data_IF_567922145180
#
_entry.id   IF_567922145180
#
_cell.length_a   1.000
_cell.length_b   1.000
_cell.length_c   1.000
_cell.angle_alpha   90.00
_cell.angle_beta   90.00
_cell.angle_gamma   90.00
#
_symmetry.space_group_name_H-M   'P 1'
#
loop_
_entity.id
_entity.type
_entity.pdbx_description
1 polymer ?
#
# COMPACT_ATOMS: atom_id res chain seq x y z
N UNK A 1 -0.94 19.02 -12.20
CA UNK A 1 0.34 19.17 -11.09
C UNK A 1 -0.76 18.61 -10.17
N UNK A 2 0.63 17.91 -9.38
CA UNK A 2 0.69 16.80 -8.70
C UNK A 2 0.25 17.54 -7.33
N UNK A 3 -0.65 17.75 -6.59
CA UNK A 3 -1.23 17.84 -5.29
C UNK A 3 -0.29 18.09 -4.48
N UNK A 4 0.12 16.43 -4.19
CA UNK A 4 0.85 16.22 -3.18
C UNK A 4 1.95 16.79 -3.00
N UNK A 5 3.16 17.37 -4.07
CA UNK A 5 4.24 17.55 -4.54
C UNK A 5 4.25 18.83 -4.44
N UNK A 6 3.58 19.85 -4.58
CA UNK A 6 2.92 21.18 -4.61
C UNK A 6 2.93 21.75 -2.98
N UNK A 7 1.99 20.56 -2.45
CA UNK A 7 1.96 20.81 -1.29
C UNK A 7 3.23 21.09 -0.04
N UNK A 8 3.54 19.76 -0.33
CA UNK A 8 5.05 19.40 0.44
C UNK A 8 6.26 19.99 -0.02
N UNK A 9 6.71 20.20 -1.14
CA UNK A 9 7.60 20.67 -1.95
C UNK A 9 8.10 22.73 -1.83
N UNK A 10 6.42 22.64 -3.39
CA UNK A 10 6.47 24.15 -3.32
C UNK A 10 5.53 25.11 -2.46
N UNK A 11 5.37 24.46 -1.33
CA UNK A 11 4.39 25.04 0.24
C UNK A 11 3.10 25.80 -0.38
N UNK A 12 2.64 25.13 -1.44
CA UNK A 12 1.57 25.85 -1.74
C UNK A 12 0.50 25.10 -1.75
N UNK A 13 -0.71 25.96 -0.59
CA UNK A 13 -1.77 25.40 -0.08
C UNK A 13 -3.36 25.63 -0.82
N UNK A 14 -2.56 25.93 -2.01
CA UNK A 14 -4.10 26.44 -2.66
C UNK A 14 -5.32 25.19 -2.80
N UNK A 15 -4.73 23.94 -3.01
CA UNK A 15 -5.31 22.76 -3.08
C UNK A 15 -5.08 21.77 -1.66
N UNK A 16 -5.74 20.88 -0.95
CA UNK A 16 -5.24 19.82 0.38
C UNK A 16 -5.11 18.81 -0.14
N UNK A 17 -4.03 18.10 -0.17
CA UNK A 17 -3.72 16.80 -0.70
C UNK A 17 -4.23 16.05 0.31
N UNK A 18 -5.31 14.51 -0.36
CA UNK A 18 -5.61 13.64 0.37
C UNK A 18 -4.95 12.37 0.20
N UNK A 19 -4.72 11.97 1.06
CA UNK A 19 -4.49 10.12 1.48
C UNK A 19 -4.76 9.70 2.72
N UNK A 20 -4.72 8.09 3.03
CA UNK A 20 -4.97 7.69 4.20
C UNK A 20 -3.76 6.48 4.54
N UNK A 21 -2.90 6.64 5.35
CA UNK A 21 -2.21 5.31 5.83
C UNK A 21 -3.00 3.96 5.92
N UNK A 22 -2.51 3.29 5.48
CA UNK A 22 -3.23 1.88 5.16
C UNK A 22 -4.51 1.47 4.52
N UNK A 23 -4.14 2.72 3.22
CA UNK A 23 -5.68 2.48 2.36
C UNK A 23 -5.67 1.80 1.58
N UNK A 24 -4.45 0.92 0.94
CA UNK A 24 -5.01 -0.85 0.54
C UNK A 24 -4.91 -1.92 1.90
N UNK A 25 -5.91 -2.28 2.12
CA UNK A 25 -6.27 -3.06 3.00
C UNK A 25 -7.63 -3.80 3.19
N UNK A 26 -7.84 -4.06 4.58
CA UNK A 26 -9.01 -5.31 4.70
C UNK A 26 -10.41 -4.79 4.32
N UNK A 27 -10.42 -3.63 4.37
CA UNK A 27 -11.76 -2.99 4.34
C UNK A 27 -12.13 -2.64 2.88
N UNK A 28 -11.38 -3.19 1.90
CA UNK A 28 -11.63 -3.31 0.48
C UNK A 28 -12.02 -4.45 -0.04
N UNK A 29 -12.91 -5.02 -0.76
CA UNK A 29 -13.55 -6.22 -0.99
C UNK A 29 -12.64 -7.64 -1.93
N UNK A 30 -12.42 -5.85 -3.09
CA UNK A 30 -10.92 -6.94 -4.08
C UNK A 30 -9.58 -7.47 -3.10
N UNK A 31 -9.15 -6.21 -2.11
CA UNK A 31 -8.20 -6.59 -1.28
C UNK A 31 -8.20 -7.95 -0.72
N UNK A 32 -9.37 -8.27 -0.07
CA UNK A 32 -9.82 -9.23 0.56
C UNK A 32 -9.63 -10.60 -0.24
N UNK A 33 -10.41 -10.47 -1.49
CA UNK A 33 -10.05 -11.49 -2.59
C UNK A 33 -8.56 -12.14 -3.04
N UNK A 34 -7.66 -11.52 -3.05
CA UNK A 34 -6.56 -11.16 -3.81
C UNK A 34 -5.78 -12.11 -1.97
N UNK A 35 -6.11 -11.34 -1.18
CA UNK A 35 -5.92 -11.95 0.23
C UNK A 35 -5.99 -13.27 0.65
N UNK A 36 -7.25 -13.63 0.57
CA UNK A 36 -7.56 -15.03 0.36
C UNK A 36 -6.95 -16.31 -0.68
N UNK A 37 -6.62 -15.96 -1.89
CA UNK A 37 -6.09 -16.31 -2.59
C UNK A 37 -4.25 -16.64 -2.55
N UNK A 38 -3.86 -15.55 -1.41
CA UNK A 38 -1.82 -15.86 -0.90
C UNK A 38 -2.44 -15.23 0.43
N UNK A 39 -2.16 -16.57 0.96
CA UNK A 39 -2.07 -16.93 2.79
C UNK A 39 -0.80 -16.26 2.80
N UNK A 40 -0.06 -16.56 2.61
CA UNK A 40 1.76 -16.44 2.60
C UNK A 40 1.87 -14.45 1.94
N UNK A 41 1.82 -13.83 3.24
CA UNK A 41 1.94 -12.65 3.35
C UNK A 41 3.45 -11.96 2.90
N UNK A 42 5.00 -12.96 3.05
CA UNK A 42 5.61 -12.52 2.65
C UNK A 42 5.78 -12.68 0.97
N UNK A 43 4.83 -13.69 0.40
CA UNK A 43 5.32 -14.08 -0.84
C UNK A 43 4.54 -13.34 -1.49
N UNK A 44 3.43 -12.74 -1.06
CA UNK A 44 2.31 -11.68 -1.21
C UNK A 44 3.42 -9.89 -1.46
N UNK A 45 3.68 -9.75 -0.82
CA UNK A 45 4.75 -8.45 -0.45
C UNK A 45 6.10 -8.48 -1.83
N UNK A 46 6.58 -10.01 -1.82
CA UNK A 46 7.44 -10.28 -2.92
C UNK A 46 6.82 -10.25 -4.22
N UNK A 47 5.44 -10.20 -4.40
CA UNK A 47 4.88 -9.99 -6.08
C UNK A 47 4.86 -8.75 -6.66
N UNK A 48 5.82 -8.26 -7.00
CA UNK A 48 5.35 -7.40 -7.89
C UNK A 48 4.35 -7.09 -8.90
N UNK A 49 3.38 -7.92 -9.29
CA UNK A 49 2.32 -7.91 -9.98
C UNK A 49 0.90 -7.56 -9.29
N UNK A 50 0.95 -8.14 -8.42
CA UNK A 50 0.09 -8.14 -7.32
C UNK A 50 0.23 -7.19 -5.83
N UNK A 51 1.23 -6.82 -5.84
CA UNK A 51 1.57 -5.65 -5.01
C UNK A 51 1.33 -4.33 -5.87
N UNK A 52 1.73 -4.16 -7.20
CA UNK A 52 1.31 -3.20 -7.99
C UNK A 52 -0.17 -2.72 -8.11
N UNK A 53 -0.89 -4.12 -8.17
CA UNK A 53 -2.31 -3.96 -8.27
C UNK A 53 -3.09 -3.69 -7.46
N UNK A 54 -2.78 -4.46 -5.88
CA UNK A 54 -3.00 -3.71 -4.21
C UNK A 54 -2.89 -2.30 -4.16
N UNK A 55 -1.93 -2.42 -4.41
CA UNK A 55 -1.27 -0.91 -4.17
C UNK A 55 -2.56 0.57 -4.91
N UNK A 56 -2.87 -0.25 -5.80
CA UNK A 56 -3.70 1.03 -6.72
C UNK A 56 -5.28 0.98 -6.33
N UNK A 57 -5.75 0.06 -5.63
CA UNK A 57 -6.79 -0.29 -5.35
C UNK A 57 -7.85 0.99 -4.94
N UNK A 58 -6.99 1.37 -3.47
CA UNK A 58 -7.39 2.73 -3.71
C UNK A 58 -7.63 4.00 -4.56
N UNK A 59 -6.79 4.34 -5.52
CA UNK A 59 -7.15 5.02 -6.53
C UNK A 59 -8.20 4.63 -7.18
N UNK A 60 -8.22 3.90 -7.73
CA UNK A 60 -9.22 3.40 -8.42
C UNK A 60 -10.49 3.19 -7.81
N UNK A 61 -10.77 2.84 -6.18
CA UNK A 61 -12.18 3.21 -5.80
C UNK A 61 -12.48 4.49 -4.97
N UNK A 62 -11.46 5.44 -5.06
CA UNK A 62 -11.53 7.00 -4.48
C UNK A 62 -10.66 8.05 -5.25
N UNK A 63 -10.63 9.64 -5.34
CA UNK A 63 -10.05 10.39 -5.73
C UNK A 63 -9.44 10.85 -4.70
N UNK A 64 -7.80 9.73 -4.78
CA UNK A 64 -7.00 9.59 -3.61
C UNK A 64 -5.89 10.97 -4.69
N UNK A 65 -5.03 11.26 -3.94
CA UNK A 65 -4.01 12.07 -4.79
C UNK A 65 -2.48 11.62 -4.44
N UNK A 66 -2.70 10.39 -3.78
CA UNK A 66 -1.27 10.03 -4.01
C UNK A 66 -1.57 8.10 -3.05
N UNK A 67 -0.44 7.75 -3.84
CA UNK A 67 -0.76 5.75 -3.58
C UNK A 67 0.80 5.77 -2.64
N UNK A 68 0.13 4.40 -1.82
CA UNK A 68 1.95 4.37 -0.88
C UNK A 68 1.67 2.97 -1.30
N UNK A 69 3.07 2.28 -1.38
CA UNK A 69 3.51 0.75 -1.66
C UNK A 69 3.09 0.25 -1.08
N UNK A 70 1.95 -1.16 -1.30
CA UNK A 70 2.44 -2.16 -0.33
C UNK A 70 2.73 -2.89 -0.36
N UNK A 71 3.21 -3.08 0.54
CA UNK A 71 4.85 -3.75 1.68
C UNK A 71 4.41 -3.76 3.09
N UNK A 72 5.13 -4.34 3.48
CA UNK A 72 5.54 -4.23 5.37
C UNK A 72 6.84 -3.95 5.44
N UNK A 73 6.71 -3.55 7.03
CA UNK A 73 8.15 -2.72 7.18
C UNK A 73 9.34 -3.85 7.30
N UNK A 74 8.34 -4.93 8.28
CA UNK A 74 9.35 -5.54 8.55
C UNK A 74 9.70 -6.69 7.40
N UNK A 75 10.03 -6.48 6.04
CA UNK A 75 10.68 -6.87 4.68
C UNK A 75 11.76 -6.82 5.03
N UNK A 76 12.28 -5.64 6.22
CA UNK A 76 14.01 -5.38 6.10
C UNK A 76 14.77 -6.32 6.70
N UNK A 77 14.16 -6.34 8.01
CA UNK A 77 14.39 -7.35 8.73
C UNK A 77 14.62 -9.26 7.66
N UNK A 78 13.31 -9.42 7.19
CA UNK A 78 13.74 -10.59 6.52
C UNK A 78 14.41 -10.57 5.43
N UNK A 79 14.55 -9.48 4.86
CA UNK A 79 15.97 -9.32 4.04
C UNK A 79 17.15 -9.79 4.51
N UNK A 80 17.37 -9.08 5.44
CA UNK A 80 18.84 -9.33 6.69
C UNK A 80 18.47 -11.02 7.25
N UNK A 81 17.72 -11.74 6.38
CA UNK A 81 18.01 -13.38 7.22
C UNK A 81 17.33 -13.63 8.26
N UNK A 82 16.59 -12.53 8.74
CA UNK A 82 15.52 -12.93 9.79
C UNK A 82 14.65 -13.14 10.02
N UNK A 83 14.29 -14.63 10.62
CA UNK A 83 12.86 -14.86 11.00
C UNK A 83 11.57 -14.22 11.05
N UNK A 84 10.97 -13.84 9.99
CA UNK A 84 9.80 -13.12 10.08
C UNK A 84 8.41 -13.84 9.72
N UNK A 85 7.72 -14.25 10.94
CA UNK A 85 6.01 -14.71 10.54
C UNK A 85 4.85 -13.87 10.45
N UNK A 86 4.02 -13.57 9.87
CA UNK A 86 2.23 -13.28 10.08
C UNK A 86 1.63 -14.45 10.39
N UNK A 87 1.40 -14.61 11.73
CA UNK A 87 -0.01 -15.60 11.95
C UNK A 87 -0.66 -13.96 12.11
N UNK A 88 -2.15 -15.27 11.44
CA UNK A 88 -3.36 -14.87 11.32
C UNK A 88 -3.56 -14.84 13.00
N UNK A 89 -3.95 -13.01 13.28
CA UNK A 89 -4.90 -13.11 14.15
C UNK A 89 -6.31 -13.42 14.23
#
# INVERSE_FOLDING_TARGET
MNKLLNCIIDKKSSQVPVWFMRQAGRYLPEFQKIRKENLDFIKLCLNSNLVANITMQPLNRFDLDAAIIFSDILMIPYGLGQKVEFKKG
#
